data_IF_789471641700
#
_entry.id   IF_789471641700
#
_cell.length_a   1.000
_cell.length_b   1.000
_cell.length_c   1.000
_cell.angle_alpha   90.00
_cell.angle_beta   90.00
_cell.angle_gamma   90.00
#
_symmetry.space_group_name_H-M   'P 1'
#
loop_
_entity.id
_entity.type
_entity.pdbx_description
1 polymer ?
#
# COMPACT_ATOMS: atom_id res chain seq x y z
N UNK A 1 65.81 7.14 -33.66
CA UNK A 1 66.36 8.59 -33.09
C UNK A 1 65.07 8.58 -31.94
N UNK A 2 65.53 8.32 -30.36
CA UNK A 2 64.16 8.24 -29.81
C UNK A 2 63.89 9.97 -29.08
N UNK A 3 63.36 10.91 -29.05
CA UNK A 3 62.90 11.96 -29.14
C UNK A 3 63.30 12.44 -27.55
N UNK A 4 64.28 13.26 -27.59
CA UNK A 4 64.47 14.00 -25.52
C UNK A 4 63.64 14.66 -24.57
N UNK A 5 63.52 14.00 -23.44
CA UNK A 5 62.33 14.20 -22.73
C UNK A 5 62.50 15.55 -22.17
N UNK A 6 63.27 16.58 -22.69
CA UNK A 6 62.67 17.95 -22.98
C UNK A 6 61.64 18.04 -23.89
N UNK A 7 61.99 17.89 -25.55
CA UNK A 7 60.96 17.85 -26.72
C UNK A 7 59.27 17.61 -26.26
N UNK A 8 59.68 16.42 -25.52
CA UNK A 8 58.34 15.46 -25.01
C UNK A 8 57.49 16.12 -23.85
N UNK A 9 58.17 17.35 -22.85
CA UNK A 9 57.40 18.44 -22.19
C UNK A 9 57.00 19.38 -22.91
N UNK A 10 57.83 19.97 -23.59
CA UNK A 10 57.29 21.27 -24.53
C UNK A 10 56.18 21.23 -25.75
N UNK A 11 55.63 19.65 -26.14
CA UNK A 11 55.13 19.30 -26.48
C UNK A 11 53.58 19.17 -25.89
N UNK A 12 54.14 18.68 -24.55
CA UNK A 12 52.87 18.26 -23.75
C UNK A 12 52.24 19.95 -23.25
N UNK A 13 53.12 20.81 -22.80
CA UNK A 13 52.56 22.05 -22.69
C UNK A 13 51.98 23.23 -23.61
N UNK A 14 52.32 22.65 -24.78
CA UNK A 14 51.53 23.05 -25.65
C UNK A 14 49.82 22.38 -26.08
N UNK A 15 50.16 21.35 -26.02
CA UNK A 15 48.64 20.33 -26.08
C UNK A 15 47.50 21.06 -24.88
N UNK A 16 48.03 21.78 -24.14
CA UNK A 16 47.08 22.13 -23.33
C UNK A 16 46.48 23.59 -23.38
N UNK A 17 45.41 23.33 -23.99
CA UNK A 17 44.57 24.32 -24.29
C UNK A 17 44.33 25.38 -23.35
N UNK A 18 44.09 26.45 -23.57
CA UNK A 18 43.66 27.46 -22.81
C UNK A 18 42.45 26.88 -22.20
N UNK A 19 42.24 27.83 -20.80
CA UNK A 19 41.40 27.29 -19.69
C UNK A 19 39.95 27.57 -20.61
N UNK A 20 39.34 27.10 -20.94
CA UNK A 20 38.09 27.75 -21.41
C UNK A 20 37.33 28.16 -20.12
N UNK A 21 37.28 29.45 -19.99
CA UNK A 21 36.09 29.73 -18.76
C UNK A 21 34.70 28.84 -18.63
N UNK A 22 34.24 28.42 -17.58
CA UNK A 22 34.09 27.34 -17.16
C UNK A 22 32.34 28.29 -17.73
N UNK A 23 31.69 27.40 -18.73
CA UNK A 23 30.63 27.84 -19.73
C UNK A 23 29.24 28.38 -18.47
N UNK A 24 29.08 29.29 -18.05
CA UNK A 24 27.70 29.43 -17.29
C UNK A 24 27.13 27.90 -17.50
N UNK A 25 26.94 27.66 -16.47
CA UNK A 25 25.56 26.14 -16.67
C UNK A 25 23.92 26.87 -17.43
N UNK A 26 24.26 26.80 -18.96
CA UNK A 26 23.27 26.54 -19.59
C UNK A 26 21.90 25.38 -19.39
N UNK A 27 21.67 24.96 -17.98
CA UNK A 27 20.69 24.45 -17.72
C UNK A 27 19.14 25.53 -17.44
N UNK A 28 18.99 25.56 -18.70
CA UNK A 28 17.59 26.30 -19.00
C UNK A 28 16.54 25.66 -18.08
N UNK A 29 15.63 25.76 -17.22
CA UNK A 29 14.71 25.14 -16.26
C UNK A 29 13.63 24.37 -17.48
N UNK A 30 13.77 24.44 -18.60
CA UNK A 30 12.93 23.66 -19.45
C UNK A 30 13.96 22.55 -19.54
N UNK A 31 15.03 22.30 -20.01
CA UNK A 31 15.65 21.47 -20.12
C UNK A 31 15.71 20.08 -19.06
N UNK A 32 15.86 20.80 -17.34
CA UNK A 32 15.89 19.69 -16.50
C UNK A 32 14.20 19.28 -15.98
N UNK A 33 13.39 19.91 -16.99
CA UNK A 33 11.90 19.63 -17.24
C UNK A 33 11.82 18.40 -17.86
N UNK A 34 12.11 18.93 -18.96
CA UNK A 34 12.24 17.77 -20.01
C UNK A 34 13.20 16.86 -19.83
N UNK A 35 13.48 16.35 -19.30
CA UNK A 35 15.02 15.55 -18.54
C UNK A 35 14.35 14.65 -17.82
N UNK A 36 13.79 15.22 -16.52
CA UNK A 36 12.59 15.06 -15.76
C UNK A 36 11.71 13.89 -16.95
N UNK A 37 10.87 14.90 -17.74
CA UNK A 37 9.71 14.63 -18.66
C UNK A 37 10.26 13.04 -19.09
N UNK A 38 11.26 12.86 -19.57
CA UNK A 38 12.05 12.08 -20.33
C UNK A 38 12.93 10.38 -19.65
N UNK A 39 12.96 10.98 -17.95
CA UNK A 39 13.06 9.87 -17.56
C UNK A 39 12.10 8.79 -17.06
N UNK A 40 12.18 7.14 -17.21
CA UNK A 40 11.50 6.26 -17.27
C UNK A 40 11.12 6.76 -15.10
N UNK A 41 9.59 6.99 -14.84
CA UNK A 41 9.40 6.27 -13.54
C UNK A 41 10.34 5.04 -13.30
N UNK A 42 10.64 5.16 -11.91
CA UNK A 42 10.94 3.54 -11.58
C UNK A 42 9.44 2.94 -11.13
N UNK A 43 9.38 1.97 -11.85
CA UNK A 43 8.33 0.76 -11.27
C UNK A 43 8.72 -0.30 -10.96
N UNK A 44 8.21 -1.02 -9.72
CA UNK A 44 8.35 -1.85 -8.77
C UNK A 44 7.87 -3.21 -9.21
N UNK A 45 6.69 -2.88 -9.69
CA UNK A 45 5.28 -4.01 -10.30
C UNK A 45 5.17 -3.42 -11.75
N UNK A 46 5.43 -3.76 -13.05
CA UNK A 46 5.10 -3.66 -14.19
C UNK A 46 4.06 -4.20 -14.62
N UNK A 47 3.34 -3.37 -15.69
CA UNK A 47 2.13 -4.01 -17.04
C UNK A 47 2.76 -5.83 -17.22
N UNK A 48 1.92 -6.38 -17.58
CA UNK A 48 2.14 -7.79 -17.73
C UNK A 48 1.59 -8.92 -16.93
N UNK A 49 0.96 -8.01 -15.69
CA UNK A 49 0.28 -9.33 -14.86
C UNK A 49 -1.21 -9.53 -14.92
N UNK A 50 -1.68 -10.56 -14.89
CA UNK A 50 -2.76 -11.08 -14.93
C UNK A 50 -4.20 -10.52 -13.72
N UNK A 51 -4.06 -9.69 -12.96
CA UNK A 51 -4.40 -8.96 -12.02
C UNK A 51 -5.69 -8.48 -13.21
N UNK A 52 -7.02 -8.99 -11.98
CA UNK A 52 -8.72 -7.99 -12.63
C UNK A 52 -8.56 -6.80 -13.22
N UNK A 53 -9.46 -6.70 -14.23
CA UNK A 53 -9.42 -5.16 -14.48
C UNK A 53 -10.44 -3.91 -13.19
N UNK A 54 -9.57 -2.95 -12.99
CA UNK A 54 -9.46 -2.12 -11.63
C UNK A 54 -9.05 -2.59 -10.63
N UNK A 55 -7.99 -3.53 -10.66
CA UNK A 55 -7.72 -4.57 -9.50
C UNK A 55 -6.82 -3.21 -8.06
N UNK A 56 -7.71 -2.74 -6.79
CA UNK A 56 -7.45 -2.51 -6.20
C UNK A 56 -5.55 -2.67 -5.62
N UNK A 57 -5.73 -4.05 -5.27
CA UNK A 57 -4.15 -4.53 -4.60
C UNK A 57 -3.35 -4.57 -5.70
N UNK A 58 -3.56 -4.94 -7.11
CA UNK A 58 -2.48 -4.38 -7.98
C UNK A 58 -2.17 -2.82 -7.89
N UNK A 59 -3.05 -1.73 -7.98
CA UNK A 59 -2.51 -0.79 -8.26
C UNK A 59 -1.69 -0.12 -6.61
N UNK A 60 -2.48 -0.26 -5.71
CA UNK A 60 -1.43 -0.97 -4.13
C UNK A 60 0.02 -0.81 -3.95
N UNK A 61 0.08 -2.13 -5.02
CA UNK A 61 1.48 -2.41 -4.95
C UNK A 61 2.17 -1.77 -5.83
N UNK A 62 2.11 -1.25 -6.78
CA UNK A 62 2.43 -0.56 -7.41
C UNK A 62 2.87 1.21 -7.25
N UNK A 63 1.58 1.75 -6.28
CA UNK A 63 1.75 2.54 -5.40
C UNK A 63 3.29 2.47 -4.64
N UNK A 64 2.93 1.32 -3.71
CA UNK A 64 3.83 1.17 -2.67
C UNK A 64 5.37 0.90 -3.21
N UNK A 65 5.71 -0.18 -3.99
CA UNK A 65 7.02 -0.49 -4.64
C UNK A 65 7.57 0.91 -5.74
N UNK A 66 6.87 1.82 -6.00
CA UNK A 66 7.24 3.20 -6.67
C UNK A 66 7.91 4.35 -5.93
N UNK A 67 7.17 3.77 -4.79
CA UNK A 67 7.07 4.85 -3.41
C UNK A 67 8.43 4.48 -2.54
N UNK A 68 8.97 3.09 -2.64
CA UNK A 68 9.63 2.91 -1.66
C UNK A 68 11.34 2.95 -2.73
N UNK A 69 11.00 2.67 -3.96
CA UNK A 69 12.08 2.88 -4.34
C UNK A 69 13.25 1.70 -4.73
N UNK A 70 14.21 1.45 -5.61
CA UNK A 70 14.81 -0.03 -6.04
C UNK A 70 15.72 -0.17 -4.75
N UNK A 71 16.01 0.32 -3.99
CA UNK A 71 17.26 -0.69 -2.98
C UNK A 71 15.99 -1.36 -1.81
N UNK A 72 15.16 -2.51 -2.70
CA UNK A 72 13.94 -2.54 -1.56
C UNK A 72 14.19 -4.56 -1.67
N UNK A 73 13.98 -5.63 -1.10
CA UNK A 73 13.55 -6.96 -1.15
C UNK A 73 12.56 -7.15 -0.99
N UNK A 74 11.31 -7.94 -2.00
CA UNK A 74 10.16 -7.51 -1.44
C UNK A 74 10.22 -9.49 -0.86
N UNK A 75 9.66 -9.87 0.29
CA UNK A 75 8.67 -11.33 -0.01
C UNK A 75 7.20 -11.00 0.58
N UNK A 76 6.77 -11.90 -0.11
CA UNK A 76 5.19 -12.10 -0.48
C UNK A 76 4.76 -13.48 -0.27
N UNK A 77 3.40 -13.16 0.46
CA UNK A 77 2.49 -14.28 0.94
C UNK A 77 1.61 -14.75 0.29
N UNK A 78 1.61 -16.13 -0.19
CA UNK A 78 0.82 -16.61 -1.34
C UNK A 78 -0.95 -15.85 -1.05
N UNK A 79 -1.39 -15.08 -2.08
CA UNK A 79 -2.44 -14.60 -2.16
C UNK A 79 -2.53 -14.01 -3.72
N UNK A 80 -3.88 -13.11 -3.78
CA UNK A 80 -4.25 -12.97 -5.41
C UNK A 80 -2.41 -11.94 -5.62
N UNK A 81 -1.75 -11.42 -4.78
CA UNK A 81 -0.59 -10.40 -5.37
C UNK A 81 0.41 -11.16 -6.07
N UNK A 82 0.34 -12.20 -5.04
CA UNK A 82 1.73 -13.26 -5.70
C UNK A 82 0.89 -14.02 -6.93
N UNK A 83 0.26 -14.88 -6.73
CA UNK A 83 -0.55 -15.34 -8.55
C UNK A 83 -0.83 -14.70 -9.58
N UNK A 84 -1.10 -13.61 -9.41
CA UNK A 84 -1.35 -12.66 -10.73
C UNK A 84 -0.36 -12.29 -11.13
N UNK A 85 0.80 -11.74 -10.34
CA UNK A 85 2.65 -11.55 -11.08
C UNK A 85 3.45 -12.36 -11.16
N UNK A 86 3.18 -13.38 -10.86
CA UNK A 86 4.09 -14.53 -11.02
C UNK A 86 3.98 -16.36 -11.73
N UNK A 87 2.50 -15.92 -12.77
CA UNK A 87 2.77 -17.21 -13.72
C UNK A 87 3.39 -17.08 -13.93
N UNK A 88 3.52 -18.84 -14.04
CA UNK A 88 5.01 -19.53 -15.10
C UNK A 88 5.16 -19.04 -16.08
N UNK A 89 5.81 -19.08 -17.29
CA UNK A 89 7.59 -18.44 -16.80
C UNK A 89 7.50 -17.18 -16.40
N UNK A 90 6.61 -16.14 -16.48
CA UNK A 90 6.79 -14.64 -16.12
C UNK A 90 6.62 -14.30 -14.68
N UNK A 91 7.10 -13.33 -14.80
CA UNK A 91 7.18 -12.03 -13.53
C UNK A 91 6.73 -10.80 -14.24
N UNK A 92 6.03 -10.21 -13.43
CA UNK A 92 6.01 -8.67 -13.38
C UNK A 92 6.91 -8.07 -12.61
N UNK A 93 7.50 -8.48 -11.50
CA UNK A 93 8.46 -7.57 -10.04
C UNK A 93 9.69 -7.11 -11.49
N UNK A 94 10.15 -6.37 -11.13
CA UNK A 94 10.92 -5.30 -11.78
C UNK A 94 12.47 -5.22 -10.39
N UNK A 95 11.66 -6.13 -9.22
CA UNK A 95 12.55 -5.85 -7.61
C UNK A 95 13.13 -7.11 -7.79
N UNK A 96 14.14 -7.57 -6.62
CA UNK A 96 14.37 -8.84 -5.86
C UNK A 96 12.97 -9.31 -5.16
N UNK A 97 12.31 -10.26 -5.49
CA UNK A 97 11.30 -11.28 -4.88
C UNK A 97 11.44 -12.27 -4.49
N UNK A 98 10.85 -12.54 -3.43
CA UNK A 98 10.49 -13.99 -2.85
C UNK A 98 9.48 -14.45 -2.24
N UNK A 99 8.89 -15.59 -2.86
CA UNK A 99 7.66 -16.24 -2.15
C UNK A 99 7.80 -17.44 -1.20
N UNK A 100 7.60 -17.73 0.00
CA UNK A 100 7.43 -19.36 0.56
C UNK A 100 6.04 -19.84 0.77
N UNK A 101 5.47 -19.69 1.64
CA UNK A 101 4.33 -19.88 1.89
C UNK A 101 3.13 -18.45 2.31
N UNK A 102 1.92 -19.36 2.24
CA UNK A 102 0.76 -18.07 2.73
C UNK A 102 1.24 -17.56 3.95
N UNK A 103 1.36 -17.92 4.93
CA UNK A 103 1.68 -18.32 6.62
C UNK A 103 2.61 -17.56 7.24
N UNK A 104 3.97 -16.94 5.84
CA UNK A 104 4.99 -17.15 6.81
C UNK A 104 6.01 -15.99 6.16
N UNK A 105 5.20 -14.82 5.30
CA UNK A 105 6.19 -13.72 4.57
C UNK A 105 6.66 -13.20 5.40
N UNK A 106 6.15 -12.86 6.46
CA UNK A 106 6.94 -11.56 7.48
C UNK A 106 8.13 -12.55 8.43
N UNK A 107 8.20 -13.72 8.21
CA UNK A 107 9.39 -14.59 9.16
C UNK A 107 10.32 -14.49 7.54
N UNK A 108 9.91 -14.94 6.70
CA UNK A 108 10.98 -14.96 5.94
C UNK A 108 11.59 -13.58 5.46
N UNK A 109 10.99 -12.09 5.73
CA UNK A 109 11.16 -11.18 5.92
C UNK A 109 12.33 -11.09 6.77
N UNK A 110 12.12 -11.33 8.29
CA UNK A 110 13.10 -11.39 9.19
C UNK A 110 14.05 -11.84 8.87
N UNK A 111 14.28 -12.93 8.11
CA UNK A 111 15.09 -13.72 7.83
C UNK A 111 16.23 -13.11 6.82
N UNK A 112 15.72 -12.75 5.73
CA UNK A 112 16.36 -11.60 4.33
C UNK A 112 16.92 -10.62 5.12
N UNK A 113 15.96 -9.50 6.00
CA UNK A 113 16.86 -8.57 7.08
C UNK A 113 18.09 -9.29 7.81
N UNK A 114 17.83 -10.36 8.54
CA UNK A 114 19.06 -10.80 9.59
C UNK A 114 20.47 -10.76 8.83
N UNK A 115 20.02 -11.68 7.59
CA UNK A 115 20.86 -11.96 6.51
C UNK A 115 21.53 -10.79 5.80
N UNK A 116 21.04 -9.91 5.64
CA UNK A 116 21.77 -8.47 4.99
C UNK A 116 22.22 -8.09 6.10
N UNK A 117 21.97 -7.57 7.26
CA UNK A 117 22.17 -6.99 8.60
C UNK A 117 23.57 -7.68 9.04
N UNK A 118 23.95 -9.08 8.60
CA UNK A 118 25.14 -9.82 9.00
C UNK A 118 26.16 -9.50 7.89
N UNK A 119 25.83 -8.74 6.71
CA UNK A 119 26.32 -8.62 5.34
C UNK A 119 26.96 -6.98 5.47
N UNK A 120 26.24 -6.48 6.48
CA UNK A 120 26.48 -4.98 6.49
C UNK A 120 25.64 -3.66 5.50
N UNK A 121 24.84 -4.77 4.73
CA UNK A 121 24.24 -3.83 3.57
C UNK A 121 22.58 -3.71 4.84
N UNK A 122 21.88 -1.93 4.27
CA UNK A 122 21.30 -1.21 4.78
C UNK A 122 19.23 -1.61 3.87
N UNK A 123 19.70 -2.35 2.83
CA UNK A 123 18.60 -2.37 2.08
C UNK A 123 17.29 -2.50 2.67
N UNK A 124 16.45 -2.52 2.16
CA UNK A 124 15.11 -2.39 3.64
C UNK A 124 14.57 -3.79 2.83
N UNK A 125 13.89 -4.16 3.64
CA UNK A 125 13.45 -5.60 3.61
C UNK A 125 11.58 -5.11 3.58
N UNK A 126 10.57 -5.35 2.68
CA UNK A 126 9.24 -5.13 2.23
C UNK A 126 8.35 -6.51 2.44
N UNK A 127 7.80 -6.43 3.19
CA UNK A 127 7.01 -7.55 3.40
C UNK A 127 5.59 -7.84 2.63
N UNK A 128 4.49 -8.64 2.11
CA UNK A 128 3.51 -8.84 1.33
C UNK A 128 2.91 -9.51 2.17
N UNK A 129 1.35 -8.77 1.96
CA UNK A 129 -0.07 -10.09 1.95
C UNK A 129 -0.98 -9.08 1.67
N UNK A 130 -2.03 -9.91 1.49
CA UNK A 130 -3.62 -10.13 1.37
C UNK A 130 -4.17 -10.04 3.12
N UNK A 131 -5.85 -9.63 3.55
CA UNK A 131 -6.01 -9.86 4.62
C UNK A 131 -5.75 -11.15 5.47
N UNK A 132 -6.17 -12.30 3.91
CA UNK A 132 -5.88 -13.80 4.71
C UNK A 132 -4.45 -13.96 5.26
N UNK A 133 -3.61 -13.24 4.45
CA UNK A 133 -1.95 -13.93 5.24
C UNK A 133 -1.26 -12.97 6.23
N UNK A 134 -2.52 -11.56 6.55
CA UNK A 134 -2.26 -10.87 7.33
C UNK A 134 -3.41 -10.58 8.97
N UNK A 135 -4.18 -11.15 8.89
CA UNK A 135 -5.67 -10.70 10.20
C UNK A 135 -5.68 -12.67 10.09
N UNK A 136 -5.36 -13.38 9.31
CA UNK A 136 -5.33 -14.46 9.81
C UNK A 136 -4.42 -15.47 9.68
N UNK A 137 -3.55 -16.27 9.09
CA UNK A 137 -2.88 -17.40 9.17
C UNK A 137 -1.35 -16.98 9.46
N UNK A 138 -1.34 -15.56 9.00
CA UNK A 138 0.02 -14.86 9.29
C UNK A 138 0.34 -14.19 10.04
N UNK A 139 -0.99 -13.79 11.01
CA UNK A 139 -0.94 -12.87 12.48
C UNK A 139 0.37 -13.18 13.04
N UNK A 140 0.81 -14.52 13.17
CA UNK A 140 1.76 -15.12 14.22
C UNK A 140 3.07 -14.48 13.71
N UNK A 141 3.06 -14.73 12.34
CA UNK A 141 4.82 -14.51 12.04
C UNK A 141 4.98 -12.94 12.31
N UNK A 142 3.73 -11.96 11.49
CA UNK A 142 3.57 -10.81 11.40
C UNK A 142 3.97 -10.22 13.41
N UNK A 143 3.01 -10.54 13.83
CA UNK A 143 3.66 -10.48 15.48
C UNK A 143 4.48 -10.42 15.92
N UNK A 144 5.32 -11.72 15.62
CA UNK A 144 6.86 -12.13 16.02
C UNK A 144 7.74 -11.41 15.15
N UNK A 145 7.31 -10.67 14.12
CA UNK A 145 8.27 -9.89 13.30
C UNK A 145 8.02 -8.22 13.98
N UNK A 146 7.64 -8.08 14.36
CA UNK A 146 7.40 -6.60 15.10
C UNK A 146 7.78 -6.56 16.58
N UNK A 147 7.07 -7.58 17.35
CA UNK A 147 7.91 -8.26 18.31
C UNK A 147 9.39 -8.17 18.83
N UNK A 148 10.28 -8.55 17.89
CA UNK A 148 11.85 -8.72 17.38
C UNK A 148 12.52 -7.58 16.77
N UNK A 149 11.51 -6.68 16.39
CA UNK A 149 11.79 -5.40 15.82
C UNK A 149 12.90 -5.30 15.01
N UNK A 150 12.37 -6.06 13.52
CA UNK A 150 13.00 -6.50 12.60
C UNK A 150 12.73 -5.10 11.66
N UNK A 151 14.15 -4.37 11.07
CA UNK A 151 14.09 -3.31 10.52
C UNK A 151 13.52 -3.63 8.96
N UNK A 152 11.96 -4.37 9.00
CA UNK A 152 10.86 -4.54 7.59
C UNK A 152 9.68 -3.66 7.66
N UNK A 153 9.47 -3.19 6.57
CA UNK A 153 8.25 -2.60 6.28
C UNK A 153 7.36 -4.03 5.75
N UNK A 154 6.07 -3.99 6.81
CA UNK A 154 4.73 -5.28 6.15
C UNK A 154 3.85 -4.24 5.73
N UNK A 155 3.61 -4.61 4.52
CA UNK A 155 2.13 -4.17 3.68
C UNK A 155 1.13 -5.10 3.69
N UNK A 156 -0.01 -4.73 4.35
CA UNK A 156 -1.13 -5.78 3.99
C UNK A 156 -2.29 -4.87 2.71
N UNK A 157 -2.35 -5.80 1.95
CA UNK A 157 -3.41 -5.44 0.96
C UNK A 157 -4.47 -5.70 1.32
N UNK A 158 -5.61 -5.02 2.33
CA UNK A 158 -7.00 -5.20 3.03
C UNK A 158 -7.99 -5.21 1.68
N UNK A 159 -7.90 -6.09 0.96
CA UNK A 159 -9.54 -6.49 -0.49
C UNK A 159 -10.26 -7.47 0.29
N UNK A 160 -10.59 -7.60 1.92
CA UNK A 160 -11.61 -7.90 2.57
C UNK A 160 -12.37 -9.09 2.68
N UNK A 161 -11.62 -10.21 1.91
CA UNK A 161 -11.78 -11.30 1.53
C UNK A 161 -10.60 -12.52 1.39
N UNK A 162 -10.52 -13.68 1.34
CA UNK A 162 -9.44 -14.44 0.90
C UNK A 162 -10.25 -14.25 -0.87
N UNK A 163 -9.53 -13.82 -1.65
CA UNK A 163 -9.96 -13.53 -3.16
C UNK A 163 -9.43 -14.32 -3.87
N UNK A 164 -8.13 -15.06 -3.71
CA UNK A 164 -7.86 -15.92 -5.13
C UNK A 164 -8.56 -17.08 -4.97
N UNK A 165 -8.65 -17.43 -3.57
CA UNK A 165 -9.70 -19.22 -3.64
C UNK A 165 -10.87 -19.19 -3.90
N UNK A 166 -11.95 -18.02 -4.10
CA UNK A 166 -13.09 -18.00 -4.38
C UNK A 166 -13.94 -17.20 -3.18
N UNK A 167 -13.60 -15.84 -3.03
CA UNK A 167 -14.03 -14.97 -2.15
C UNK A 167 -14.49 -15.41 -1.00
N UNK A 168 -13.39 -16.58 0.40
CA UNK A 168 -14.20 -16.54 1.16
C UNK A 168 -13.93 -15.68 2.20
N UNK A 169 -14.48 -15.96 3.47
CA UNK A 169 -14.20 -15.29 4.77
C UNK A 169 -13.13 -15.26 5.26
N UNK A 170 -12.44 -13.43 5.96
CA UNK A 170 -11.37 -13.69 6.39
C UNK A 170 -12.00 -12.77 8.05
N UNK A 171 -10.98 -12.68 8.46
CA UNK A 171 -10.54 -11.34 9.93
C UNK A 171 -11.36 -10.37 8.99
N UNK A 172 -10.76 -9.57 8.15
CA UNK A 172 -10.88 -8.30 7.90
C UNK A 172 -12.53 -8.35 6.77
N UNK A 173 -12.83 -9.07 6.32
CA UNK A 173 -14.21 -9.34 5.74
C UNK A 173 -15.25 -8.20 6.88
N UNK A 174 -15.97 -7.28 6.27
CA UNK A 174 -16.97 -6.37 6.97
C UNK A 174 -18.02 -7.37 7.84
N UNK A 175 -18.62 -6.77 8.87
CA UNK A 175 -19.76 -7.60 9.87
C UNK A 175 -21.25 -7.68 8.24
N UNK A 176 -21.71 -8.42 7.92
CA UNK A 176 -23.10 -8.52 7.41
C UNK A 176 -23.14 -8.98 5.70
N UNK A 177 -21.50 -8.58 5.39
CA UNK A 177 -21.03 -8.93 4.34
C UNK A 177 -21.12 -10.77 4.17
N UNK A 178 -21.66 -10.81 2.52
CA UNK A 178 -21.37 -11.77 1.75
C UNK A 178 -20.49 -12.20 1.30
N UNK A 179 -19.45 -13.85 1.57
CA UNK A 179 -18.90 -14.34 1.09
C UNK A 179 -19.24 -15.99 0.90
N UNK A 180 -18.15 -16.63 -0.15
CA UNK A 180 -18.97 -17.93 -0.46
C UNK A 180 -19.02 -19.01 0.55
N UNK A 181 -18.04 -18.71 2.26
CA UNK A 181 -18.25 -19.28 3.40
C UNK A 181 -19.33 -18.35 4.57
N UNK A 182 -20.04 -17.40 4.18
CA UNK A 182 -20.42 -16.80 4.71
C UNK A 182 -21.75 -15.97 4.33
N UNK A 183 -22.66 -17.19 3.33
CA UNK A 183 -23.82 -16.36 2.63
C UNK A 183 -24.93 -15.73 3.55
N UNK A 184 -25.85 -15.33 3.32
CA UNK A 184 -26.76 -14.59 3.69
C UNK A 184 -27.85 -15.49 3.68
N UNK A 185 -28.68 -15.80 4.72
CA UNK A 185 -29.68 -16.13 4.45
C UNK A 185 -30.83 -16.42 5.81
N UNK A 186 -31.60 -17.80 5.82
CA UNK A 186 -32.18 -17.28 6.97
C UNK A 186 -32.16 -17.33 8.67
N UNK A 187 -31.11 -18.05 8.40
CA UNK A 187 -29.84 -17.75 10.30
C UNK A 187 -29.01 -16.75 10.23
N UNK A 188 -28.56 -16.00 9.34
CA UNK A 188 -27.75 -14.70 9.25
C UNK A 188 -27.86 -14.20 8.25
N UNK A 189 -27.47 -12.76 8.27
CA UNK A 189 -27.56 -11.59 7.02
C UNK A 189 -26.34 -11.51 6.33
N UNK A 190 -25.06 -12.58 6.24
CA UNK A 190 -23.93 -12.74 5.95
C UNK A 190 -22.69 -13.07 7.09
N UNK A 191 -21.66 -12.08 7.28
CA UNK A 191 -20.78 -12.67 8.27
C UNK A 191 -21.35 -11.96 9.32
N UNK A 192 -21.28 -12.78 10.52
CA UNK A 192 -21.37 -12.27 11.98
C UNK A 192 -20.65 -11.61 12.90
N UNK A 193 -19.62 -11.28 12.75
CA UNK A 193 -18.66 -11.08 13.14
C UNK A 193 -17.92 -9.87 12.65
N UNK A 194 -17.43 -8.82 13.64
CA UNK A 194 -17.05 -7.32 13.01
C UNK A 194 -15.99 -7.82 12.96
N UNK A 195 -15.15 -6.75 12.03
CA UNK A 195 -13.83 -6.92 11.02
C UNK A 195 -12.99 -6.74 12.43
N UNK A 196 -11.99 -7.47 12.36
CA UNK A 196 -10.91 -7.90 13.00
C UNK A 196 -10.16 -6.69 13.46
N UNK A 197 -10.40 -5.39 14.74
CA UNK A 197 -9.15 -4.23 14.73
C UNK A 197 -7.77 -4.41 14.60
N UNK A 198 -7.33 -4.71 13.75
CA UNK A 198 -6.27 -4.98 13.32
C UNK A 198 -5.12 -3.52 13.82
N UNK A 199 -5.83 -2.62 13.38
CA UNK A 199 -4.90 -1.51 13.63
C UNK A 199 -4.84 -1.24 15.10
N UNK A 200 -5.72 -1.56 15.88
CA UNK A 200 -5.51 -1.39 17.53
C UNK A 200 -4.36 -2.32 18.09
N UNK A 201 -4.17 -3.46 17.62
CA UNK A 201 -3.44 -4.96 17.97
C UNK A 201 -2.27 -4.55 17.31
N UNK A 202 -2.25 -3.83 16.30
CA UNK A 202 -0.73 -3.47 15.58
C UNK A 202 -0.42 -2.04 16.53
N UNK A 203 -1.35 -1.42 17.31
CA UNK A 203 -0.47 -0.39 18.62
C UNK A 203 -0.15 -0.61 19.20
N UNK A 204 -0.49 -1.64 19.54
CA UNK A 204 -0.25 -2.63 21.08
C UNK A 204 0.95 -3.31 20.60
N UNK A 205 1.92 -3.67 19.66
CA UNK A 205 2.95 -3.56 19.62
C UNK A 205 3.91 -2.34 19.76
N UNK A 206 3.59 -1.28 20.45
CA UNK A 206 3.90 -0.23 20.23
C UNK A 206 5.47 0.18 19.08
N UNK A 207 5.42 -0.40 18.09
CA UNK A 207 6.19 0.03 17.08
C UNK A 207 6.47 1.31 16.43
N UNK A 208 7.67 1.63 15.91
CA UNK A 208 7.94 3.19 15.67
C UNK A 208 7.23 3.70 14.69
N UNK A 209 6.36 3.11 13.94
CA UNK A 209 5.31 3.75 13.11
C UNK A 209 4.66 2.99 12.11
N UNK A 210 2.79 2.71 12.27
CA UNK A 210 1.75 2.04 11.44
C UNK A 210 0.59 3.14 11.07
N UNK A 211 0.34 2.91 9.58
CA UNK A 211 -0.76 3.54 9.13
C UNK A 211 -1.80 2.96 8.11
N UNK A 212 -2.67 3.33 8.60
CA UNK A 212 -4.25 3.07 7.56
C UNK A 212 -3.83 4.31 6.17
N UNK A 213 -4.38 3.05 5.20
CA UNK A 213 -4.73 4.38 3.79
C UNK A 213 -5.51 3.46 2.59
N UNK A 214 -5.85 4.63 1.75
CA UNK A 214 -6.84 3.80 0.78
C UNK A 214 -6.26 4.29 -0.79
N UNK A 215 -6.23 3.36 -1.94
CA UNK A 215 -6.68 3.20 -3.16
C UNK A 215 -6.95 4.78 -3.77
N UNK A 216 -7.74 5.13 -2.77
CA UNK A 216 -8.48 6.66 -3.13
C UNK A 216 -7.57 7.46 -3.34
N UNK A 217 -6.58 7.68 -2.27
CA UNK A 217 -5.89 8.65 -2.24
C UNK A 217 -3.79 8.08 -2.34
N UNK A 218 -3.50 8.16 -3.77
CA UNK A 218 -2.51 7.48 -3.70
C UNK A 218 -1.13 8.49 -3.15
N UNK A 219 -1.03 9.92 -3.17
CA UNK A 219 -0.12 10.74 -2.38
C UNK A 219 -0.08 10.29 -1.32
N UNK A 220 -1.08 9.78 -0.38
CA UNK A 220 -1.19 9.39 0.87
C UNK A 220 -0.21 8.29 0.92
N UNK A 221 -0.78 7.05 0.07
CA UNK A 221 0.11 6.58 0.35
C UNK A 221 1.63 6.59 -0.10
N UNK A 222 1.80 7.48 -1.10
CA UNK A 222 3.62 7.32 -1.48
C UNK A 222 4.17 7.90 -0.05
N UNK A 223 3.34 9.04 0.34
CA UNK A 223 4.02 9.95 1.14
C UNK A 223 4.09 8.88 2.63
N UNK A 224 3.29 8.02 3.48
CA UNK A 224 3.80 6.99 3.89
C UNK A 224 3.95 5.73 4.06
N UNK A 225 4.22 5.50 2.76
CA UNK A 225 5.70 4.82 2.38
C UNK A 225 6.87 5.22 2.08
N UNK A 226 7.33 6.53 1.96
CA UNK A 226 8.41 6.70 2.17
C UNK A 226 8.83 6.98 3.43
N UNK A 227 7.78 7.54 4.75
CA UNK A 227 7.81 7.63 6.05
C UNK A 227 8.07 6.19 6.35
N UNK A 228 7.41 4.98 6.27
CA UNK A 228 7.76 3.85 7.02
C UNK A 228 9.38 3.28 6.37
N UNK A 229 9.80 3.29 4.77
CA UNK A 229 11.21 2.89 4.55
C UNK A 229 12.08 3.80 5.00
N UNK A 230 11.78 5.56 5.75
CA UNK A 230 13.24 6.06 6.20
C UNK A 230 13.48 5.81 7.51
N UNK A 231 12.28 4.80 7.98
CA UNK A 231 12.29 4.61 9.92
C UNK A 231 13.42 3.36 9.89
N UNK A 232 14.04 3.56 10.85
CA UNK A 232 15.29 1.97 11.59
C UNK A 232 14.18 1.44 12.44
N UNK A 233 13.30 0.20 11.94
CA UNK A 233 12.95 -0.29 13.28
C UNK A 233 11.67 -1.23 11.66
N UNK A 234 10.19 -1.94 12.94
CA UNK A 234 9.84 -2.31 11.81
C UNK A 234 8.36 -0.94 11.38
N UNK A 235 7.69 -1.29 10.63
CA UNK A 235 6.69 -0.35 10.21
C UNK A 235 5.61 -1.36 9.59
N UNK A 236 4.10 -0.56 9.41
CA UNK A 236 3.59 -1.85 8.99
C UNK A 236 2.20 -0.01 8.40
N UNK A 237 1.47 -0.91 7.12
CA UNK A 237 0.59 -0.13 6.36
C UNK A 237 -0.01 -1.17 6.29
N UNK A 238 -1.69 -0.86 6.20
CA UNK A 238 -2.86 -1.28 6.06
C UNK A 238 -3.67 -0.79 4.80
N UNK A 239 -3.91 -1.57 3.56
CA UNK A 239 -4.14 -0.27 2.52
C UNK A 239 -5.81 -0.95 1.96
N UNK A 240 -6.39 -0.27 2.17
CA UNK A 240 -7.70 -0.24 1.78
C UNK A 240 -7.76 -0.57 -0.09
N UNK A 241 -8.29 -1.62 -0.49
CA UNK A 241 -7.96 -1.98 -1.82
C UNK A 241 -9.66 -3.10 -2.27
N UNK A 242 -10.15 -2.40 -2.73
CA UNK A 242 -11.40 -2.86 -3.51
C UNK A 242 -11.05 -3.77 -4.10
N UNK A 243 -12.00 -4.63 -4.08
CA UNK A 243 -11.65 -5.91 -5.03
C UNK A 243 -13.09 -5.77 -6.51
N UNK A 244 -13.26 -5.80 -7.52
CA UNK A 244 -14.20 -5.42 -8.41
C UNK A 244 -15.14 -7.08 -8.04
N UNK A 245 -14.26 -7.87 -8.49
CA UNK A 245 -14.62 -9.46 -8.67
C UNK A 245 -15.54 -10.06 -7.54
N UNK A 246 -15.03 -9.65 -6.35
CA UNK A 246 -14.85 -10.40 -4.73
C UNK A 246 -16.20 -9.17 -4.37
N UNK A 247 -16.33 -8.09 -4.60
CA UNK A 247 -17.34 -7.54 -3.54
C UNK A 247 -18.16 -7.17 -4.83
N UNK A 248 -18.38 -7.02 -6.09
CA UNK A 248 -19.11 -7.40 -7.20
C UNK A 248 -19.19 -5.68 -7.48
N UNK A 249 -19.06 -4.89 -8.11
CA UNK A 249 -19.05 -3.70 -8.72
C UNK A 249 -18.47 -3.84 -9.99
N UNK A 250 -19.16 -2.63 -10.62
CA UNK A 250 -17.82 -2.21 -11.91
C UNK A 250 -16.29 -1.80 -11.49
N UNK A 251 -15.24 -2.49 -12.76
CA UNK A 251 -14.01 -2.17 -12.37
C UNK A 251 -13.87 -0.49 -12.29
N UNK A 252 -14.56 0.10 -13.42
CA UNK A 252 -13.94 1.28 -12.92
C UNK A 252 -14.61 2.43 -12.21
N UNK A 253 -15.28 1.61 -10.96
CA UNK A 253 -15.62 2.31 -9.97
C UNK A 253 -14.68 2.29 -8.42
N UNK A 254 -13.85 1.03 -8.97
CA UNK A 254 -12.65 0.95 -7.60
C UNK A 254 -12.08 1.97 -6.84
N UNK A 255 -11.70 3.46 -7.47
CA UNK A 255 -11.47 4.69 -7.12
C UNK A 255 -12.45 4.88 -6.01
N UNK A 256 -14.06 5.42 -6.83
CA UNK A 256 -15.08 5.75 -6.27
C UNK A 256 -15.48 5.39 -4.89
N UNK A 257 -15.60 3.75 -5.30
CA UNK A 257 -15.70 3.00 -3.90
C UNK A 257 -14.85 2.57 -2.55
N UNK A 258 -13.86 3.05 -3.32
CA UNK A 258 -12.33 3.23 -2.44
C UNK A 258 -12.47 4.97 -1.47
N UNK A 259 -12.99 5.75 -1.72
CA UNK A 259 -12.97 6.56 -1.48
C UNK A 259 -14.64 7.18 -0.65
N UNK A 260 -15.79 6.61 -1.37
CA UNK A 260 -16.53 5.83 -0.28
C UNK A 260 -16.24 5.16 1.16
N UNK A 261 -15.37 4.14 1.06
CA UNK A 261 -15.38 3.42 2.38
C UNK A 261 -14.46 4.98 3.32
N UNK A 262 -13.76 5.46 2.69
CA UNK A 262 -13.26 6.55 3.95
C UNK A 262 -14.48 7.16 4.48
N UNK A 263 -14.63 8.41 3.26
CA UNK A 263 -16.13 9.38 3.45
C UNK A 263 -17.34 8.49 4.11
N UNK A 264 -17.56 7.87 4.45
CA UNK A 264 -18.59 6.89 5.46
C UNK A 264 -17.90 6.36 6.62
N UNK A 265 -16.59 6.74 6.97
CA UNK A 265 -16.16 6.19 8.39
C UNK A 265 -15.95 5.23 8.52
N UNK A 266 -16.52 3.55 7.47
CA UNK A 266 -15.78 2.30 7.66
C UNK A 266 -14.54 2.05 7.84
N UNK A 267 -13.46 2.98 7.13
CA UNK A 267 -12.44 2.75 6.72
C UNK A 267 -11.60 3.86 7.28
N UNK A 268 -11.06 3.89 8.51
CA UNK A 268 -10.21 5.33 9.07
C UNK A 268 -8.95 5.54 8.29
N UNK A 269 -8.88 6.58 7.86
CA UNK A 269 -7.18 7.00 7.64
C UNK A 269 -6.27 7.55 8.26
N UNK A 270 -5.71 6.38 9.59
CA UNK A 270 -5.10 7.28 10.28
C UNK A 270 -3.69 6.97 10.69
N UNK A 271 -2.54 7.50 11.17
CA UNK A 271 -1.10 7.38 11.36
C UNK A 271 -1.04 6.89 12.59
N UNK A 272 0.03 6.59 13.20
CA UNK A 272 -0.15 6.21 14.65
C UNK A 272 1.92 5.74 14.61
N UNK A 273 2.34 6.23 15.77
CA UNK A 273 3.66 5.83 16.32
C UNK A 273 3.51 5.98 18.05
N UNK A 274 4.06 5.15 17.90
CA UNK A 274 4.47 4.20 19.64
C UNK A 274 2.79 3.71 20.06
N UNK A 275 1.77 3.58 19.23
CA UNK A 275 0.54 3.01 19.41
C UNK A 275 -0.22 4.12 19.76
N UNK A 276 -0.44 5.32 19.63
CA UNK A 276 -0.67 6.78 19.35
C UNK A 276 -1.30 7.39 18.50
N UNK A 277 -2.00 7.88 17.79
CA UNK A 277 -2.90 8.32 17.00
C UNK A 277 -2.11 9.77 16.54
N UNK A 278 -1.34 9.77 15.53
CA UNK A 278 -0.06 11.05 15.32
C UNK A 278 -0.86 11.89 14.01
N UNK A 279 -1.24 11.19 13.19
CA UNK A 279 -2.06 12.11 12.10
C UNK A 279 -3.23 10.81 11.64
N UNK A 280 -4.68 12.05 11.26
CA UNK A 280 -5.79 11.65 10.49
C UNK A 280 -5.94 12.42 9.64
N UNK A 281 -6.81 11.47 8.57
CA UNK A 281 -7.27 12.34 7.18
C UNK A 281 -8.68 12.65 7.37
N UNK A 282 -8.89 13.96 7.85
CA UNK A 282 -10.04 14.47 8.20
C UNK A 282 -11.41 14.14 7.08
N UNK A 283 -12.68 13.40 8.04
CA UNK A 283 -13.59 13.36 6.99
C UNK A 283 -14.49 14.80 6.74
N UNK A 284 -14.63 15.61 5.64
CA UNK A 284 -15.33 16.84 6.17
C UNK A 284 -16.81 16.97 5.51
N UNK A 285 -16.85 16.01 4.63
CA UNK A 285 -18.68 15.47 4.28
C UNK A 285 -18.82 13.90 4.63
N UNK A 286 -18.90 13.48 5.91
CA UNK A 286 -19.54 12.55 6.12
C UNK A 286 -20.77 12.13 5.48
N UNK A 287 -20.55 10.49 4.69
CA UNK A 287 -21.58 10.30 3.99
C UNK A 287 -22.25 8.92 4.41
N UNK A 288 -23.71 8.97 4.47
CA UNK A 288 -24.08 7.74 4.50
C UNK A 288 -23.57 6.35 4.37
N UNK A 289 -23.80 5.43 5.37
CA UNK A 289 -23.00 4.31 4.89
C UNK A 289 -23.83 3.16 4.03
N UNK A 290 -24.94 4.02 3.59
CA UNK A 290 -25.71 3.18 2.26
C UNK A 290 -25.23 3.44 1.32
N UNK A 291 -24.56 4.38 0.84
CA UNK A 291 -24.08 5.24 -0.29
C UNK A 291 -23.13 4.62 -0.48
N UNK A 292 -22.14 3.55 0.12
CA UNK A 292 -21.10 2.61 0.22
C UNK A 292 -21.78 1.05 -0.22
N UNK A 293 -22.57 0.94 0.68
CA UNK A 293 -23.26 -0.76 0.50
C UNK A 293 -23.95 -1.01 -0.70
N UNK A 294 -24.54 0.30 -1.18
CA UNK A 294 -25.55 -0.15 -2.31
C UNK A 294 -24.82 -0.15 -3.37
N UNK A 295 -23.89 -0.46 -3.66
CA UNK A 295 -23.31 0.11 -5.07
C UNK A 295 -22.38 -1.50 -5.05
N UNK A 296 -22.01 -2.56 -4.25
CA UNK A 296 -21.52 -3.79 -3.86
C UNK A 296 -21.89 -5.01 -3.71
N UNK A 297 -22.47 -5.75 -4.52
CA UNK A 297 -23.43 -7.04 -4.57
C UNK A 297 -22.95 -7.73 -3.20
N UNK A 298 -22.16 -8.14 -2.62
CA UNK A 298 -21.63 -8.60 -1.59
C UNK A 298 -22.94 -7.92 -0.12
N UNK A 299 -23.45 -6.66 -0.63
CA UNK A 299 -24.74 -6.21 0.99
C UNK A 299 -25.62 -5.96 -0.06
N UNK A 300 -26.12 -6.83 -1.13
CA UNK A 300 -27.23 -6.32 -1.74
C UNK A 300 -28.53 -7.20 -0.58
N UNK A 301 -28.08 -8.42 -0.12
CA UNK A 301 -29.45 -8.67 0.87
C UNK A 301 -29.54 -7.59 2.00
N UNK A 302 -28.58 -6.53 1.98
CA UNK A 302 -29.56 -5.48 2.83
C UNK A 302 -29.99 -4.73 2.84
N UNK A 303 -30.92 -4.40 1.29
CA UNK A 303 -31.60 -3.55 0.44
C UNK A 303 -33.02 -4.36 0.36
N UNK A 304 -33.21 -5.34 1.05
CA UNK A 304 -33.99 -6.28 0.70
C UNK A 304 -35.06 -6.00 2.03
N UNK A 305 -36.80 -5.39 1.75
CA UNK A 305 -37.71 -5.68 2.73
C UNK A 305 -37.92 -6.93 4.03
N UNK A 306 -36.70 -6.57 4.91
CA UNK A 306 -36.28 -7.36 5.71
C UNK A 306 -36.34 -6.62 6.64
N UNK A 307 -37.06 -6.49 7.71
CA UNK A 307 -36.55 -6.06 9.26
C UNK A 307 -34.91 -6.49 9.84
N UNK A 308 -34.42 -7.55 9.86
CA UNK A 308 -33.41 -7.68 9.55
C UNK A 308 -31.90 -6.82 9.19
N UNK A 309 -32.44 -6.64 7.69
CA UNK A 309 -31.91 -5.92 6.93
C UNK A 309 -31.48 -4.16 6.95
N UNK A 310 -32.73 -3.97 7.58
CA UNK A 310 -32.47 -2.51 7.89
C UNK A 310 -31.84 -2.16 9.36
N UNK A 311 -31.71 -3.69 10.62
CA UNK A 311 -31.45 -3.54 11.80
C UNK A 311 -29.27 -3.66 11.40
N UNK A 312 -29.40 -4.47 10.43
CA UNK A 312 -27.49 -4.41 10.19
C UNK A 312 -27.29 -3.04 9.57
N UNK A 313 -28.19 -2.06 8.46
CA UNK A 313 -27.67 -1.00 7.90
C UNK A 313 -27.84 0.26 9.16
N UNK A 314 -27.98 -0.07 9.85
CA UNK A 314 -28.15 0.87 11.34
C UNK A 314 -27.18 0.66 12.14
N UNK A 315 -26.55 -0.57 12.28
CA UNK A 315 -25.34 -1.46 12.99
C UNK A 315 -24.51 -0.69 12.10
N UNK A 316 -23.89 -1.00 10.63
CA UNK A 316 -22.86 -0.50 9.80
C UNK A 316 -22.98 1.29 10.22
N UNK A 317 -24.09 1.55 10.37
CA UNK A 317 -23.70 3.18 10.23
C UNK A 317 -23.22 3.53 11.95
N UNK A 318 -23.79 3.11 13.03
CA UNK A 318 -23.19 3.38 14.18
C UNK A 318 -21.85 2.44 14.20
N UNK A 319 -21.29 1.89 13.81
CA UNK A 319 -20.17 1.70 13.64
C UNK A 319 -19.47 2.70 12.76
N UNK A 320 -19.34 3.06 11.96
CA UNK A 320 -19.49 4.50 11.23
C UNK A 320 -19.06 5.38 12.13
N UNK A 321 -20.35 6.01 12.67
CA UNK A 321 -20.41 6.80 13.66
C UNK A 321 -19.43 6.63 14.65
N UNK A 322 -18.91 5.66 15.14
CA UNK A 322 -18.29 5.74 16.17
C UNK A 322 -17.13 5.48 15.88
N UNK A 323 -16.62 5.14 14.36
CA UNK A 323 -15.02 5.21 14.14
C UNK A 323 -14.91 6.62 13.65
N UNK A 324 -15.79 7.79 12.88
CA UNK A 324 -15.69 8.83 13.71
C UNK A 324 -15.12 9.70 14.47
N UNK A 325 -15.94 9.06 15.81
CA UNK A 325 -15.77 9.84 16.99
C UNK A 325 -14.15 9.49 17.66
N UNK A 326 -13.89 7.56 17.72
CA UNK A 326 -13.06 7.55 18.19
C UNK A 326 -11.87 7.81 17.67
N UNK A 327 -11.47 8.02 16.19
CA UNK A 327 -9.83 8.26 15.39
C UNK A 327 -10.35 9.74 15.28
N UNK A 328 -11.65 10.77 15.47
CA UNK A 328 -11.01 12.33 15.77
C UNK A 328 -11.18 12.85 14.18
N UNK A 329 -11.86 11.79 13.17
CA UNK A 329 -12.43 12.07 11.59
C UNK A 329 -12.88 12.97 11.48
N UNK A 330 -13.47 14.14 12.16
CA UNK A 330 -14.31 14.67 11.63
C UNK A 330 -13.36 16.31 11.48
N UNK A 331 -13.60 17.30 10.87
CA UNK A 331 -12.88 18.09 10.13
C UNK A 331 -13.44 19.48 9.36
N UNK A 332 -12.95 20.24 9.40
CA UNK A 332 -13.02 21.45 8.55
C UNK A 332 -12.69 21.65 7.45
N UNK A 333 -13.22 23.05 6.44
CA UNK A 333 -12.25 23.31 5.35
C UNK A 333 -12.12 22.50 4.31
N UNK A 334 -11.22 22.44 3.00
CA UNK A 334 -11.51 22.09 1.82
C UNK A 334 -10.10 21.40 1.79
N UNK A 335 -10.50 19.84 0.75
CA UNK A 335 -9.63 18.14 0.94
C UNK A 335 -8.59 18.85 0.15
N UNK A 336 -7.17 19.16 0.96
CA UNK A 336 -6.00 19.52 0.67
C UNK A 336 -5.03 17.97 -0.26
N UNK A 337 -5.94 16.89 -0.08
CA UNK A 337 -5.74 15.56 -0.74
C UNK A 337 -6.83 15.32 -1.60
N UNK A 338 -7.64 16.14 -1.87
CA UNK A 338 -8.19 16.00 -3.29
C UNK A 338 -7.03 15.53 -4.82
N UNK A 339 -8.20 14.50 -5.33
CA UNK A 339 -7.41 13.66 -6.13
C UNK A 339 -6.76 14.45 -7.43
N UNK A 340 -6.49 15.71 -7.14
CA UNK A 340 -5.76 16.62 -8.24
C UNK A 340 -4.06 16.11 -8.10
N UNK A 341 -3.41 14.85 -8.15
CA UNK A 341 -2.40 14.04 -8.00
C UNK A 341 -2.39 12.72 -8.06
N UNK A 342 -3.34 12.28 -8.60
CA UNK A 342 -2.89 10.84 -9.33
C UNK A 342 -2.12 10.68 -10.53
N UNK A 343 -1.92 12.26 -11.23
CA UNK A 343 -1.55 12.61 -12.26
C UNK A 343 0.41 13.37 -11.74
N UNK A 344 0.16 14.19 -10.75
CA UNK A 344 1.43 14.12 -10.34
C UNK A 344 2.21 13.38 -9.66
N UNK A 345 2.37 13.17 -10.12
CA UNK A 345 4.42 12.14 -9.79
C UNK A 345 5.14 12.80 -9.77
N UNK A 346 5.31 13.92 -9.14
CA UNK A 346 6.10 14.07 -8.91
C UNK A 346 7.77 13.36 -8.32
N UNK A 347 8.72 13.31 -9.52
CA UNK A 347 9.72 12.88 -9.81
C UNK A 347 11.09 12.94 -8.47
N UNK A 348 11.37 11.90 -8.09
CA UNK A 348 12.33 11.24 -7.56
C UNK A 348 12.01 10.36 -5.95
N UNK A 349 12.15 9.30 -6.11
CA UNK A 349 12.54 8.08 -5.30
C UNK A 349 13.82 9.34 -4.74
N UNK A 350 13.64 9.36 -3.45
CA UNK A 350 14.59 10.13 -2.59
C UNK A 350 15.55 10.82 -2.91
N UNK A 351 15.10 12.44 -2.40
CA UNK A 351 16.10 13.38 -2.53
C UNK A 351 15.36 14.26 -1.06
N UNK A 352 16.22 14.32 -0.03
CA UNK A 352 16.74 15.08 1.10
C UNK A 352 15.25 15.59 1.98
#
# INVERSE_FOLDING_TARGET
MAKSSSQLKDEILKRRSQPKEPAAPVTDESDLARLRKSQPRFRGLEAGHRACQGCGEALAARLVTEAAGPDVILTNATGCLEVFTTPWPQSAWRLPWIHSLFENSAAIASGVEAALKAQGRATKVIAMGGDGGTFDIGFQALSGMLERQHNVLYVCYDNEAYMNTGIQRSGSTPHAAMTTTSPPGKERMGKRHLKKDLLSIIAAHHIPYAASASVAYPADIRRKVRRAVSITGPTFLLIHSPCPLGWGFDSERTIELARLAVQTGLFPLVELERGEITGVMPIRKPRPVADYLKIQNRFRHLFVEDPRALKEREHLQALADHNIDQYGLAGEGADPLDADGADTVRRGGLVD
#
